data_IF_120527963643
#
_entry.id   IF_120527963643
#
_cell.length_a   1.000
_cell.length_b   1.000
_cell.length_c   1.000
_cell.angle_alpha   90.00
_cell.angle_beta   90.00
_cell.angle_gamma   90.00
#
_symmetry.space_group_name_H-M   'P 1'
#
loop_
_entity.id
_entity.type
_entity.pdbx_description
1 polymer ?
#
# COMPACT_ATOMS: atom_id res chain seq x y z
N UNK A 1 2.75 9.48 22.45
CA UNK A 1 3.49 8.78 21.09
C UNK A 1 2.79 9.10 20.26
N UNK A 2 3.31 8.85 19.11
CA UNK A 2 2.37 8.74 18.10
C UNK A 2 2.54 7.42 17.34
N UNK A 3 1.12 7.00 17.29
CA UNK A 3 0.88 5.28 17.14
C UNK A 3 1.40 4.74 15.64
N UNK A 4 1.92 4.15 14.76
CA UNK A 4 2.08 3.44 13.75
C UNK A 4 1.63 2.10 13.58
N UNK A 5 1.08 2.63 12.37
CA UNK A 5 0.22 1.32 11.81
C UNK A 5 0.66 1.00 10.27
N UNK A 6 0.83 -0.08 9.22
CA UNK A 6 1.69 -0.57 8.29
C UNK A 6 -0.11 -0.89 7.68
N UNK A 7 0.28 -0.74 6.37
CA UNK A 7 -1.29 -1.38 5.49
C UNK A 7 -0.74 -1.98 4.47
N UNK A 8 -0.89 -2.90 4.71
CA UNK A 8 -0.13 -4.00 3.62
C UNK A 8 -1.28 -4.04 2.31
N UNK A 9 -0.44 -5.14 1.15
CA UNK A 9 -1.13 -4.92 0.15
C UNK A 9 -3.07 -5.40 -0.11
N UNK A 10 -3.50 -5.06 -0.81
CA UNK A 10 -4.63 -5.08 -1.02
C UNK A 10 -5.78 -4.70 0.63
N UNK A 11 -5.10 -3.52 1.33
CA UNK A 11 -5.95 -2.98 2.79
C UNK A 11 -5.79 -1.14 2.34
N UNK A 12 -7.53 -1.29 3.41
CA UNK A 12 -7.81 0.12 3.18
C UNK A 12 -7.65 0.43 4.36
N UNK A 13 -7.02 1.77 4.79
CA UNK A 13 -7.22 2.07 6.32
C UNK A 13 -7.91 3.68 6.23
N UNK A 14 -8.26 4.13 7.14
CA UNK A 14 -9.15 5.61 7.23
C UNK A 14 -9.39 5.82 8.78
N UNK A 15 -8.72 6.98 9.38
CA UNK A 15 -8.96 7.29 10.73
C UNK A 15 -8.70 8.44 10.76
N UNK A 16 -8.24 9.20 11.82
CA UNK A 16 -7.66 10.07 12.88
C UNK A 16 -7.00 9.95 13.78
N UNK A 17 -6.41 11.07 14.01
CA UNK A 17 -5.68 11.13 15.62
C UNK A 17 -4.03 11.43 15.14
N UNK A 18 -3.09 11.16 16.14
CA UNK A 18 -1.59 10.87 16.17
C UNK A 18 -1.19 9.69 15.59
N UNK A 19 -1.25 9.41 14.19
CA UNK A 19 -1.18 8.52 13.60
C UNK A 19 -0.17 8.44 12.72
N UNK A 20 0.76 7.79 12.12
CA UNK A 20 1.23 7.36 10.86
C UNK A 20 1.41 6.21 10.65
N UNK A 21 0.87 6.29 9.27
CA UNK A 21 0.59 4.81 8.45
C UNK A 21 1.73 4.98 7.40
N UNK A 22 2.61 3.53 7.41
CA UNK A 22 3.71 3.01 6.61
C UNK A 22 3.16 2.45 5.73
N UNK A 23 3.70 2.21 4.82
CA UNK A 23 3.67 1.02 3.18
C UNK A 23 4.61 0.92 2.54
N UNK A 24 4.79 -0.51 2.05
CA UNK A 24 5.84 -0.65 1.18
C UNK A 24 5.59 -0.67 -1.06
N UNK A 25 5.81 0.22 -1.48
CA UNK A 25 4.94 0.13 -2.65
C UNK A 25 6.21 -0.44 -3.59
N UNK A 26 6.06 -1.76 -4.27
CA UNK A 26 6.36 -2.08 -5.67
C UNK A 26 5.85 -1.35 -7.08
N UNK A 27 5.64 -2.45 -8.15
CA UNK A 27 4.35 -1.92 -9.00
C UNK A 27 2.36 -1.79 -8.51
N UNK A 28 2.47 -1.74 -7.18
CA UNK A 28 1.36 -1.35 -6.48
C UNK A 28 1.41 -0.03 -6.22
N UNK A 29 0.14 0.73 -6.18
CA UNK A 29 -0.14 1.89 -5.81
C UNK A 29 -0.67 2.22 -4.68
N UNK A 30 -0.46 3.08 -4.12
CA UNK A 30 -1.28 3.95 -3.08
C UNK A 30 -1.86 5.11 -3.38
N UNK A 31 -3.10 5.18 -2.79
CA UNK A 31 -4.16 6.42 -2.92
C UNK A 31 -3.91 7.43 -1.31
N UNK A 32 -3.43 9.07 -1.04
CA UNK A 32 -3.68 8.97 0.24
C UNK A 32 -4.97 10.34 0.31
N UNK A 33 -5.79 10.28 1.04
CA UNK A 33 -6.51 11.32 1.81
C UNK A 33 -6.17 11.69 3.00
N UNK A 34 -6.67 13.17 2.80
CA UNK A 34 -6.05 14.15 4.33
C UNK A 34 -7.06 15.35 4.33
N UNK A 35 -7.64 15.56 4.96
CA UNK A 35 -8.58 16.65 5.05
C UNK A 35 -7.50 17.43 6.04
N UNK A 36 -7.66 18.95 5.94
CA UNK A 36 -6.77 19.33 6.66
C UNK A 36 -6.97 20.21 7.96
N UNK A 37 -8.70 20.24 8.21
CA UNK A 37 -9.24 21.04 8.81
C UNK A 37 -9.88 20.05 10.04
N UNK A 38 -10.22 18.83 9.67
CA UNK A 38 -10.75 17.71 10.62
C UNK A 38 -9.73 16.29 10.80
N UNK A 39 -8.58 16.07 10.45
CA UNK A 39 -7.33 15.65 10.44
C UNK A 39 -7.66 13.84 10.07
N UNK A 40 -8.84 14.27 9.11
CA UNK A 40 -9.17 12.86 8.99
C UNK A 40 -8.64 12.51 7.99
N UNK A 41 -7.58 11.20 7.84
CA UNK A 41 -7.11 10.52 6.56
C UNK A 41 -6.90 8.97 5.93
N UNK A 42 -6.65 8.82 5.09
CA UNK A 42 -6.73 7.40 4.51
C UNK A 42 -5.60 6.78 3.79
N UNK A 43 -5.76 5.77 3.58
CA UNK A 43 -4.55 5.18 2.65
C UNK A 43 -5.22 3.73 2.13
N UNK A 44 -5.48 3.50 0.83
CA UNK A 44 -5.41 2.30 -0.03
C UNK A 44 -4.03 1.86 -0.54
N UNK A 45 -3.71 0.30 -0.57
CA UNK A 45 -2.89 0.57 -1.01
C UNK A 45 -3.30 -1.20 -2.10
N UNK A 46 -3.68 -0.65 -3.11
CA UNK A 46 -3.96 -1.09 -4.52
C UNK A 46 -3.18 -2.34 -5.59
N UNK A 47 -3.12 -3.59 -5.59
CA UNK A 47 -2.18 -4.21 -6.32
C UNK A 47 -2.56 -4.32 -8.09
N UNK A 48 -3.48 -4.11 -8.55
CA UNK A 48 -4.36 -4.21 -9.91
C UNK A 48 -5.24 -3.43 -10.18
N UNK A 49 -5.49 -2.56 -11.39
CA UNK A 49 -6.38 -1.42 -11.78
C UNK A 49 -8.03 -2.20 -11.54
N UNK A 50 -8.61 -3.02 -11.87
CA UNK A 50 -9.81 -3.19 -12.00
C UNK A 50 -9.73 -4.99 -11.43
N UNK A 51 -10.76 -5.50 -11.28
CA UNK A 51 -11.17 -6.92 -11.35
C UNK A 51 -11.73 -7.58 -12.55
N UNK A 52 -10.73 -8.36 -12.97
CA UNK A 52 -11.55 -8.85 -13.70
C UNK A 52 -12.77 -9.92 -13.54
N UNK A 53 -13.66 -9.10 -14.08
CA UNK A 53 -15.03 -9.98 -13.56
C UNK A 53 -15.26 -11.83 -14.39
N UNK A 54 -14.99 -12.62 -13.57
CA UNK A 54 -15.48 -13.92 -13.97
C UNK A 54 -16.93 -13.66 -13.56
N UNK A 55 -17.89 -13.47 -14.29
CA UNK A 55 -19.44 -13.70 -13.67
C UNK A 55 -19.38 -15.06 -12.93
N UNK A 56 -19.67 -14.74 -11.90
CA UNK A 56 -19.64 -15.73 -10.58
C UNK A 56 -21.15 -16.10 -10.56
N UNK A 57 -22.00 -16.91 -11.29
CA UNK A 57 -23.70 -17.15 -10.66
C UNK A 57 -23.02 -18.22 -9.88
N UNK A 58 -24.12 -18.11 -8.92
CA UNK A 58 -24.43 -19.32 -7.88
C UNK A 58 -25.17 -20.61 -8.51
N UNK A 59 -25.23 -21.31 -7.48
CA UNK A 59 -26.21 -22.81 -8.13
C UNK A 59 -27.66 -22.79 -8.52
N UNK A 60 -28.19 -20.87 -7.86
CA UNK A 60 -29.36 -20.57 -8.79
C UNK A 60 -29.44 -19.79 -10.11
N UNK A 61 -28.19 -19.51 -10.42
CA UNK A 61 -28.15 -18.86 -11.79
C UNK A 61 -27.95 -17.36 -11.10
N UNK A 62 -27.66 -16.82 -9.99
CA UNK A 62 -27.74 -15.48 -9.56
C UNK A 62 -26.86 -14.90 -9.47
N UNK A 63 -26.36 -13.26 -10.12
CA UNK A 63 -24.74 -13.00 -9.96
C UNK A 63 -24.79 -12.91 -8.25
N UNK A 64 -23.40 -13.45 -8.13
CA UNK A 64 -23.16 -13.11 -6.98
C UNK A 64 -22.16 -11.66 -6.50
N UNK A 65 -23.06 -10.79 -5.79
CA UNK A 65 -22.13 -9.40 -5.79
C UNK A 65 -20.92 -9.71 -4.56
N UNK A 66 -19.66 -9.65 -5.17
CA UNK A 66 -18.52 -9.95 -4.23
C UNK A 66 -18.34 -8.97 -3.62
N UNK A 67 -18.22 -8.70 -2.16
CA UNK A 67 -18.01 -7.66 -1.65
C UNK A 67 -16.34 -6.84 -1.92
N UNK A 68 -16.54 -5.11 -1.92
CA UNK A 68 -15.03 -4.64 -2.58
C UNK A 68 -13.72 -5.02 -1.72
N UNK A 69 -13.04 -5.30 -2.57
CA UNK A 69 -11.54 -6.11 -2.76
C UNK A 69 -10.64 -4.74 -2.87
N UNK A 70 -9.89 -4.73 -1.74
CA UNK A 70 -8.89 -3.77 -1.44
C UNK A 70 -7.79 -3.66 -2.66
N UNK A 71 -7.71 -4.83 -3.10
CA UNK A 71 -6.97 -5.46 -4.23
C UNK A 71 -6.51 -4.53 -5.57
N UNK A 72 -7.99 -4.48 -5.72
CA UNK A 72 -8.45 -3.78 -7.14
C UNK A 72 -8.70 -1.93 -6.77
N UNK A 73 -8.16 -1.30 -7.55
CA UNK A 73 -7.95 0.35 -7.31
C UNK A 73 -9.12 1.05 -7.25
N UNK A 74 -9.89 0.78 -8.07
CA UNK A 74 -11.60 1.03 -8.29
C UNK A 74 -12.20 0.89 -6.90
N UNK A 75 -12.55 -0.65 -6.90
CA UNK A 75 -12.62 -0.82 -4.92
C UNK A 75 -12.35 -0.10 -3.90
N UNK A 76 -11.13 -0.28 -4.08
CA UNK A 76 -10.41 0.28 -2.96
C UNK A 76 -10.49 1.61 -2.75
N UNK A 77 -10.17 3.18 -4.06
CA UNK A 77 -10.49 4.35 -3.89
C UNK A 77 -12.38 4.43 -3.49
N UNK A 78 -13.70 3.51 -3.90
CA UNK A 78 -14.44 3.48 -3.46
C UNK A 78 -14.89 3.10 -2.73
N UNK A 79 -13.85 2.50 -1.47
CA UNK A 79 -14.12 2.35 -0.07
C UNK A 79 -13.57 3.61 0.80
N UNK A 80 -12.24 4.12 0.00
CA UNK A 80 -12.03 5.90 1.08
C UNK A 80 -13.12 6.80 0.47
N UNK A 81 -13.65 6.78 -0.73
CA UNK A 81 -14.60 7.77 -0.63
C UNK A 81 -15.93 7.49 0.13
N UNK A 82 -16.04 6.24 0.06
CA UNK A 82 -17.36 5.85 1.00
C UNK A 82 -16.99 6.25 2.93
N UNK A 83 -15.59 6.51 3.11
CA UNK A 83 -15.05 6.85 4.84
C UNK A 83 -15.94 8.73 4.83
N UNK A 84 -15.10 8.98 3.46
CA UNK A 84 -15.32 10.54 3.61
C UNK A 84 -16.88 10.71 3.77
N UNK A 85 -17.61 10.16 3.06
CA UNK A 85 -18.87 10.22 2.84
C UNK A 85 -19.64 9.82 4.59
N UNK A 86 -19.62 8.83 5.08
CA UNK A 86 -19.54 8.18 6.43
C UNK A 86 -19.21 9.37 7.46
N UNK A 87 -18.05 10.09 7.05
CA UNK A 87 -17.44 11.47 7.99
C UNK A 87 -18.28 12.24 7.72
N UNK A 88 -19.04 12.55 7.15
CA UNK A 88 -20.02 13.69 6.28
C UNK A 88 -19.35 15.14 6.42
N UNK A 89 -17.92 14.55 5.24
CA UNK A 89 -16.82 15.77 4.66
C UNK A 89 -17.14 15.27 2.97
N UNK A 90 -16.36 16.46 2.10
CA UNK A 90 -16.33 16.33 1.01
C UNK A 90 -15.41 16.34 0.52
N UNK A 91 -15.14 14.81 -0.64
CA UNK A 91 -13.75 14.97 -0.99
C UNK A 91 -13.12 15.93 -1.97
N UNK A 92 -13.59 17.08 -2.00
CA UNK A 92 -12.89 18.60 -2.47
C UNK A 92 -12.23 18.78 -1.19
N UNK A 93 -12.43 18.49 -0.59
CA UNK A 93 -11.96 19.20 1.04
C UNK A 93 -10.46 18.62 1.59
N UNK A 94 -10.05 17.53 1.09
CA UNK A 94 -9.01 16.72 0.65
C UNK A 94 -7.95 16.84 0.06
N UNK A 95 -6.78 16.97 0.91
CA UNK A 95 -5.39 16.89 0.05
C UNK A 95 -5.19 14.89 -0.70
N UNK A 96 -5.33 15.38 -1.87
CA UNK A 96 -5.08 13.73 -2.38
C UNK A 96 -3.28 13.80 -3.31
N UNK A 97 -3.17 12.55 -2.93
CA UNK A 97 -1.47 12.09 -3.19
C UNK A 97 -1.59 11.07 -3.83
N UNK A 98 -0.53 10.47 -4.47
CA UNK A 98 -0.56 9.27 -5.49
C UNK A 98 1.05 8.96 -5.49
N UNK A 99 1.27 7.28 -4.44
CA UNK A 99 2.47 6.91 -5.19
C UNK A 99 2.22 5.36 -5.54
N UNK A 100 4.11 5.04 -5.63
CA UNK A 100 4.00 3.61 -6.01
C UNK A 100 4.50 3.21 -7.80
N UNK A 101 3.73 2.01 -8.12
CA UNK A 101 4.26 1.92 -9.78
C UNK A 101 5.28 1.98 -9.98
N UNK A 102 6.38 1.32 -9.48
CA UNK A 102 7.43 1.12 -9.66
C UNK A 102 7.86 -0.19 -10.38
N UNK A 103 9.18 0.13 -11.14
CA UNK A 103 9.56 -1.17 -11.67
C UNK A 103 10.59 -2.14 -10.74
N UNK A 104 10.35 -2.99 -9.88
CA UNK A 104 11.63 -3.57 -9.05
C UNK A 104 12.13 -4.58 -9.28
N UNK A 105 11.32 -5.06 -10.52
CA UNK A 105 12.22 -6.70 -11.30
C UNK A 105 13.29 -6.16 -12.31
N UNK A 106 13.55 -4.68 -12.81
CA UNK A 106 14.54 -4.25 -13.81
C UNK A 106 13.83 -5.00 -14.92
N UNK A 107 13.06 -5.25 -15.28
CA UNK A 107 12.36 -5.09 -16.20
C UNK A 107 12.35 -4.46 -17.70
N UNK A 108 13.32 -4.81 -18.64
CA UNK A 108 13.17 -3.49 -20.16
C UNK A 108 11.24 -3.02 -20.17
N UNK A 109 11.88 -1.50 -20.71
CA UNK A 109 10.36 -1.21 -20.65
C UNK A 109 9.68 -1.62 -21.69
N UNK A 110 10.34 -2.46 -22.56
CA UNK A 110 9.67 -3.10 -23.38
C UNK A 110 8.52 -4.32 -22.95
N UNK A 111 8.81 -4.79 -21.40
CA UNK A 111 8.03 -5.97 -21.44
C UNK A 111 7.47 -5.39 -20.16
N UNK A 112 5.90 -6.08 -19.78
CA UNK A 112 5.18 -6.24 -18.57
C UNK A 112 5.28 -5.08 -17.83
N UNK A 113 4.59 -3.48 -18.08
CA UNK A 113 4.70 -2.31 -17.31
C UNK A 113 3.45 -2.29 -16.60
N UNK A 114 3.50 -3.17 -16.03
CA UNK A 114 2.29 -3.28 -14.03
C UNK A 114 2.49 -2.46 -14.13
N UNK A 115 3.62 -1.74 -12.79
CA UNK A 115 3.60 -0.58 -12.29
C UNK A 115 3.10 0.48 -12.99
N UNK A 116 3.84 1.16 -14.08
CA UNK A 116 3.24 2.16 -14.85
C UNK A 116 1.39 1.63 -15.26
N UNK A 117 1.00 0.67 -15.78
CA UNK A 117 -0.40 0.49 -15.70
C UNK A 117 -1.21 0.92 -14.38
N UNK A 118 -0.48 0.29 -13.24
CA UNK A 118 -1.29 1.04 -12.12
C UNK A 118 -1.50 2.48 -11.37
N UNK A 119 -0.14 3.13 -12.03
CA UNK A 119 0.11 4.22 -11.75
C UNK A 119 -1.18 5.22 -12.64
N UNK A 120 -1.09 5.10 -13.94
CA UNK A 120 -1.57 5.66 -15.49
C UNK A 120 -3.05 5.35 -14.84
N UNK A 121 -3.53 4.06 -13.94
CA UNK A 121 -5.13 4.12 -13.85
C UNK A 121 -5.45 4.57 -12.39
N UNK A 122 -4.52 4.71 -11.69
CA UNK A 122 -5.13 5.98 -10.43
C UNK A 122 -5.14 7.18 -10.20
N UNK A 123 -4.31 7.75 -11.70
CA UNK A 123 -4.54 9.24 -12.06
C UNK A 123 -5.71 9.40 -12.68
N UNK A 124 -6.07 8.61 -13.59
CA UNK A 124 -7.16 8.49 -14.63
C UNK A 124 -8.33 8.09 -14.27
N UNK A 125 -8.70 7.38 -13.12
CA UNK A 125 -10.12 7.37 -12.39
C UNK A 125 -9.43 8.39 -11.16
N UNK A 126 -8.80 8.82 -10.66
CA UNK A 126 -8.99 10.48 -9.95
C UNK A 126 -9.23 11.31 -10.93
N UNK A 127 -8.82 11.03 -11.67
CA UNK A 127 -9.28 12.65 -12.72
C UNK A 127 -10.82 12.42 -13.09
N UNK A 128 -11.72 10.90 -13.69
CA UNK A 128 -12.85 10.72 -13.41
C UNK A 128 -13.64 11.01 -12.41
N UNK A 129 -13.19 11.02 -11.29
CA UNK A 129 -14.16 11.56 -10.16
C UNK A 129 -13.81 13.06 -9.75
N UNK A 130 -12.79 13.33 -10.71
CA UNK A 130 -13.06 14.83 -10.63
C UNK A 130 -11.93 15.51 -9.18
N UNK A 131 -11.13 14.20 -9.20
CA UNK A 131 -10.37 14.61 -7.64
C UNK A 131 -9.24 14.88 -8.29
N UNK A 132 -8.84 16.52 -7.65
CA UNK A 132 -7.45 17.01 -7.72
C UNK A 132 -5.78 16.36 -7.57
N UNK A 133 -5.06 15.44 -7.91
CA UNK A 133 -4.11 15.30 -7.30
C UNK A 133 -2.92 16.36 -6.85
N UNK A 134 -2.95 16.49 -5.55
CA UNK A 134 -2.12 17.40 -4.96
C UNK A 134 -0.70 16.85 -5.23
N UNK A 135 0.01 15.65 -5.13
CA UNK A 135 1.12 15.44 -5.26
C UNK A 135 1.01 14.18 -5.76
N UNK A 136 2.28 13.95 -6.79
CA UNK A 136 2.34 12.59 -7.09
C UNK A 136 4.09 12.33 -6.97
N UNK A 137 4.09 10.66 -6.76
CA UNK A 137 5.50 10.10 -7.11
C UNK A 137 5.51 8.57 -7.45
N UNK A 138 4.86 8.90 -8.66
CA UNK A 138 4.72 7.50 -9.55
C UNK A 138 5.42 6.43 -10.70
N UNK A 139 5.51 5.41 -11.14
CA UNK A 139 6.09 4.84 -11.81
C UNK A 139 7.51 4.75 -12.01
N UNK A 140 8.69 4.71 -12.97
CA UNK A 140 9.99 4.75 -12.43
C UNK A 140 10.48 3.36 -12.24
N UNK A 141 11.77 3.39 -11.19
CA UNK A 141 12.49 2.47 -11.09
C UNK A 141 12.77 1.90 -9.53
N UNK A 142 12.86 1.22 -9.20
CA UNK A 142 12.84 0.52 -7.58
C UNK A 142 11.54 0.79 -7.23
N UNK A 143 11.53 0.44 -5.66
CA UNK A 143 10.38 0.22 -4.76
C UNK A 143 10.39 1.48 -3.67
N UNK A 144 9.20 1.85 -3.23
CA UNK A 144 8.70 3.16 -2.39
C UNK A 144 8.75 3.31 -0.97
N UNK A 145 9.40 3.47 -0.07
CA UNK A 145 8.53 3.27 1.55
C UNK A 145 7.61 4.35 1.54
N UNK A 146 6.48 4.18 2.40
CA UNK A 146 6.09 5.49 2.41
C UNK A 146 5.83 6.03 4.06
N UNK A 147 5.75 6.99 4.74
CA UNK A 147 5.05 7.38 5.78
C UNK A 147 4.35 8.54 5.57
N UNK A 148 3.29 8.18 6.57
CA UNK A 148 2.08 9.37 5.80
C UNK A 148 1.54 9.94 7.44
N UNK A 149 2.16 10.98 7.38
CA UNK A 149 1.41 11.04 9.23
C UNK A 149 0.06 12.14 8.99
N UNK A 150 -0.79 11.40 9.88
CA UNK A 150 -2.55 11.94 9.87
C UNK A 150 -2.32 13.33 10.30
N UNK A 151 -1.94 14.00 11.56
CA UNK A 151 -1.55 15.10 11.63
C UNK A 151 -1.79 16.57 10.98
N UNK A 152 -0.55 16.41 9.61
CA UNK A 152 -0.54 17.06 9.03
C UNK A 152 -0.97 16.91 7.49
N UNK A 153 -0.36 16.02 6.95
CA UNK A 153 -0.91 15.45 5.66
C UNK A 153 0.69 15.35 4.92
N UNK A 154 1.43 15.28 6.03
CA UNK A 154 2.68 15.09 4.98
C UNK A 154 3.24 13.37 4.50
N UNK A 155 3.48 12.95 3.44
CA UNK A 155 4.11 11.82 3.00
C UNK A 155 5.53 12.41 3.27
N UNK A 156 6.68 10.76 3.57
CA UNK A 156 7.89 10.90 3.02
C UNK A 156 8.24 10.21 2.65
N UNK A 157 8.56 9.72 1.35
CA UNK A 157 9.23 8.67 0.29
C UNK A 157 10.76 8.28 0.65
N UNK A 158 10.69 7.20 1.21
CA UNK A 158 11.95 6.74 0.69
C UNK A 158 12.13 5.85 -0.44
N UNK A 159 12.96 5.93 -1.57
CA UNK A 159 13.05 4.92 -2.60
C UNK A 159 14.40 3.77 -2.44
N UNK A 160 13.93 2.87 -2.96
CA UNK A 160 14.91 2.06 -2.96
C UNK A 160 15.32 1.39 -4.58
N UNK A 161 16.43 0.40 -4.86
CA UNK A 161 16.39 0.00 -6.14
C UNK A 161 15.69 -1.56 -5.77
N UNK A 162 15.63 -1.94 -7.13
CA UNK A 162 14.95 -3.25 -7.05
C UNK A 162 16.21 -4.45 -7.08
N UNK A 163 15.80 -5.64 -6.91
CA UNK A 163 17.09 -6.55 -6.48
C UNK A 163 17.84 -7.00 -7.78
N UNK A 164 18.98 -7.26 -7.33
CA UNK A 164 20.31 -7.69 -8.11
C UNK A 164 19.87 -9.23 -8.81
N UNK A 165 20.32 -8.99 -10.37
CA UNK A 165 19.64 -10.85 -10.78
C UNK A 165 20.74 -11.93 -10.22
N UNK A 166 21.66 -11.47 -9.40
CA UNK A 166 22.67 -12.45 -8.98
C UNK A 166 21.76 -13.40 -8.49
N UNK A 167 21.86 -14.24 -8.49
CA UNK A 167 21.64 -15.57 -7.23
C UNK A 167 22.93 -16.11 -6.36
N UNK A 168 22.92 -15.53 -5.21
CA UNK A 168 23.62 -15.47 -4.23
C UNK A 168 23.31 -17.43 -3.28
N UNK A 169 24.31 -18.02 -3.41
CA UNK A 169 23.35 -19.50 -2.94
C UNK A 169 23.85 -19.29 -1.24
N UNK A 170 22.53 -19.04 -1.26
CA UNK A 170 22.32 -19.06 0.52
C UNK A 170 22.95 -20.81 1.31
N UNK A 171 23.49 -20.90 2.38
CA UNK A 171 24.37 -22.26 2.29
C UNK A 171 22.92 -22.61 3.40
N UNK A 172 22.33 -23.58 3.41
CA UNK A 172 21.80 -24.64 3.88
C UNK A 172 22.34 -24.85 5.62
N UNK A 173 22.30 -23.67 6.53
CA UNK A 173 22.81 -23.64 7.70
C UNK A 173 23.92 -24.49 8.34
N UNK A 174 25.08 -23.54 8.39
CA UNK A 174 25.78 -24.46 9.38
C UNK A 174 25.58 -24.90 10.76
N UNK A 175 25.23 -26.03 10.95
CA UNK A 175 24.56 -26.10 12.30
C UNK A 175 24.39 -24.70 13.36
N UNK A 176 23.59 -24.40 14.25
CA UNK A 176 23.43 -23.53 14.99
C UNK A 176 24.06 -24.08 16.45
N UNK A 177 25.42 -23.60 16.78
CA UNK A 177 26.06 -24.19 17.99
C UNK A 177 25.31 -24.03 19.15
N UNK A 178 24.57 -24.87 19.93
CA UNK A 178 24.16 -24.37 21.16
C UNK A 178 25.29 -23.80 22.10
N UNK A 179 24.81 -22.39 22.15
CA UNK A 179 25.58 -21.45 23.25
C UNK A 179 25.71 -22.44 24.54
N UNK A 180 26.65 -23.07 24.94
CA UNK A 180 26.72 -23.51 26.10
C UNK A 180 26.76 -22.59 27.37
N UNK A 181 25.52 -22.74 28.28
CA UNK A 181 25.73 -22.15 29.52
C UNK A 181 27.06 -22.60 30.25
N UNK A 182 27.86 -21.41 30.39
CA UNK A 182 28.79 -21.81 31.70
C UNK A 182 28.01 -22.10 33.26
N UNK A 183 27.71 -23.40 33.34
CA UNK A 183 27.28 -23.44 34.67
C UNK A 183 28.18 -25.27 35.43
N UNK A 184 29.08 -24.47 36.06
CA UNK A 184 29.97 -24.88 36.96
C UNK A 184 29.74 -24.55 37.98
N UNK A 185 29.00 -24.52 39.07
CA UNK A 185 29.63 -25.63 40.13
C UNK A 185 30.11 -25.35 41.20
N UNK A 186 30.24 -25.22 42.58
CA UNK A 186 30.78 -25.47 43.92
C UNK A 186 29.21 -25.04 44.72
N UNK A 187 28.87 -26.08 45.50
CA UNK A 187 29.40 -27.26 46.40
C UNK A 187 29.40 -26.47 48.04
N UNK A 188 28.94 -27.14 48.82
CA UNK A 188 28.98 -27.64 50.40
C UNK A 188 28.52 -26.36 51.05
N UNK A 189 27.47 -26.65 51.54
CA UNK A 189 27.44 -27.32 53.35
C UNK A 189 26.13 -28.40 53.25
#
# INVERSE_FOLDING_TARGET
MTQRIFVNLGEVYFGQGDLQIETLLGSCVAITLWHPVRHFGGLCHFVLPERRHSLRVDADGVQVHEAPDGRYGDEALSRLLEQVRVHGTRIADYTVKVFGGGNVLGLPPTKLRIGQANADFALDILQQHHIPVTAQDVAGEGYRYLRFDLNNGDVWVRRGHGVSHDMEKVPAATACRPQRTAGLGKERT
#
